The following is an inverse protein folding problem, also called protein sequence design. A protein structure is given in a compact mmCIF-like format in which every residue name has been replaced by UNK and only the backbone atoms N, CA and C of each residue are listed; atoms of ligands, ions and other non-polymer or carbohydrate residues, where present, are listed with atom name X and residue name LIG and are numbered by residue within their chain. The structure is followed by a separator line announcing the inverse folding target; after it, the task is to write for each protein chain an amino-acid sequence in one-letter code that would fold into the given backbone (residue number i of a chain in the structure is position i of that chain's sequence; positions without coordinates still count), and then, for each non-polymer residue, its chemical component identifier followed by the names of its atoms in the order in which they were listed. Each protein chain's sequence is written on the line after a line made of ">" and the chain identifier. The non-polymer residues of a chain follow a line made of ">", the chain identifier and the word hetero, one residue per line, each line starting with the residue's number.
data_IF_086096471600
#
_entry.id   IF_086096471600
#
_cell.length_a   1.000
_cell.length_b   1.000
_cell.length_c   1.000
_cell.angle_alpha   90.00
_cell.angle_beta   90.00
_cell.angle_gamma   90.00
#
_symmetry.space_group_name_H-M   'P 1'
#
loop_
_entity.id
_entity.type
_entity.pdbx_description
1 polymer ?
#
# COMPACT_ATOMS: atom_id res chain seq x y z
N UNK A 1 -12.92 -9.36 -3.21
CA UNK A 1 -11.79 -8.50 -2.73
C UNK A 1 -11.05 -8.34 -1.29
N UNK A 2 -9.74 -8.86 -1.37
CA UNK A 2 -8.56 -8.57 -0.30
C UNK A 2 -8.48 -7.27 0.45
N UNK A 3 -8.07 -6.39 -0.77
CA UNK A 3 -7.79 -5.00 -0.44
C UNK A 3 -8.45 -3.85 0.54
N UNK A 4 -9.84 -3.65 0.07
CA UNK A 4 -11.28 -2.59 1.20
C UNK A 4 -11.40 -3.03 2.85
N UNK A 5 -11.70 -4.82 2.83
CA UNK A 5 -11.21 -5.11 4.33
C UNK A 5 -9.97 -4.74 5.00
N UNK A 6 -9.00 -5.29 4.54
CA UNK A 6 -7.78 -5.03 4.84
C UNK A 6 -6.95 -3.49 5.33
N UNK A 7 -7.87 -2.42 4.31
CA UNK A 7 -7.78 -0.80 4.40
C UNK A 7 -8.50 -0.19 5.83
N UNK A 8 -9.43 -1.31 5.55
CA UNK A 8 -10.61 -0.88 7.01
C UNK A 8 -9.73 -1.26 8.27
N UNK A 9 -9.56 -2.39 8.42
CA UNK A 9 -8.50 -2.68 9.27
C UNK A 9 -7.11 -2.55 9.76
N UNK A 10 -6.41 -1.96 8.92
CA UNK A 10 -5.43 -1.35 8.82
C UNK A 10 -5.98 0.06 9.75
N UNK A 11 -6.54 0.78 8.97
CA UNK A 11 -7.27 1.85 9.78
C UNK A 11 -7.35 1.80 10.89
N UNK A 12 -8.31 1.10 11.64
CA UNK A 12 -8.88 1.02 12.76
C UNK A 12 -7.35 0.44 14.00
N UNK A 13 -6.43 0.24 13.54
CA UNK A 13 -5.43 -0.22 14.17
C UNK A 13 -4.54 1.14 14.43
N UNK A 14 -4.16 1.36 12.44
CA UNK A 14 -3.57 2.92 13.25
C UNK A 14 -3.88 4.14 13.85
N UNK A 15 -5.46 4.12 14.00
CA UNK A 15 -5.73 4.92 14.88
C UNK A 15 -5.93 4.71 16.20
N UNK A 16 -6.20 3.53 16.78
CA UNK A 16 -5.90 3.21 18.48
C UNK A 16 -4.48 3.04 18.51
N UNK A 17 -3.41 3.06 17.60
CA UNK A 17 -1.99 3.14 17.82
C UNK A 17 -2.12 4.57 17.79
N UNK A 18 -2.41 5.32 17.03
CA UNK A 18 -1.40 7.15 17.09
C UNK A 18 -2.44 8.06 17.82
N UNK A 19 -3.42 7.64 17.95
CA UNK A 19 -4.61 8.58 18.94
C UNK A 19 -5.64 9.58 17.71
N UNK A 20 -6.20 9.06 17.36
CA UNK A 20 -7.70 9.89 17.07
C UNK A 20 -7.16 10.81 15.64
N UNK A 21 -6.30 10.92 15.19
CA UNK A 21 -5.89 11.26 14.49
C UNK A 21 -6.07 10.51 13.15
N UNK A 22 -7.13 10.84 12.27
CA UNK A 22 -7.31 10.15 10.88
C UNK A 22 -6.06 10.26 10.00
N UNK A 23 -5.59 8.87 9.59
CA UNK A 23 -4.47 8.84 8.84
C UNK A 23 -5.01 8.78 7.79
N UNK A 24 -3.70 9.29 6.32
CA UNK A 24 -4.50 9.66 5.10
C UNK A 24 -3.45 8.12 4.30
N UNK A 25 -4.37 7.94 3.85
CA UNK A 25 -3.93 6.98 2.75
C UNK A 25 -3.51 7.48 1.15
N UNK A 26 -2.38 6.63 0.89
CA UNK A 26 -1.52 7.10 -0.27
C UNK A 26 -1.41 5.36 -0.90
N UNK A 27 -2.54 5.71 -1.81
CA UNK A 27 -2.36 4.34 -2.78
C UNK A 27 -0.80 4.58 -3.94
N UNK A 28 -0.16 3.23 -3.93
CA UNK A 28 1.37 3.12 -5.11
C UNK A 28 0.74 1.99 -5.09
N UNK A 29 0.47 1.78 -6.88
CA UNK A 29 1.00 1.19 -7.61
C UNK A 29 1.27 1.60 -9.02
N UNK A 30 1.19 0.87 -10.39
CA UNK A 30 0.55 1.01 -11.75
C UNK A 30 -0.61 1.30 -12.52
N UNK A 31 -1.78 0.54 -11.84
CA UNK A 31 -3.07 0.48 -12.13
C UNK A 31 -4.10 1.93 -11.72
N UNK A 32 -3.60 3.00 -12.08
CA UNK A 32 -4.45 4.18 -11.66
C UNK A 32 -5.82 4.34 -11.61
N UNK A 33 -6.45 3.15 -12.71
CA UNK A 33 -7.89 3.10 -13.12
C UNK A 33 -8.44 2.34 -11.44
N UNK A 34 -8.13 1.23 -11.60
CA UNK A 34 -8.09 0.13 -10.06
C UNK A 34 -8.12 1.00 -8.65
N UNK A 35 -6.71 1.47 -8.85
CA UNK A 35 -6.87 2.36 -7.38
C UNK A 35 -7.74 3.61 -7.20
N UNK A 36 -8.21 4.26 -8.56
CA UNK A 36 -9.47 5.21 -8.28
C UNK A 36 -10.69 4.63 -8.49
N UNK A 37 -11.13 3.38 -8.57
CA UNK A 37 -12.21 2.70 -8.63
C UNK A 37 -12.68 2.32 -6.80
N UNK A 38 -11.34 2.04 -6.21
CA UNK A 38 -11.43 1.47 -4.75
C UNK A 38 -11.41 2.87 -3.56
N UNK A 39 -11.29 3.45 -4.08
CA UNK A 39 -11.16 5.11 -3.45
C UNK A 39 -12.85 5.80 -3.70
N UNK A 40 -13.17 5.62 -4.82
CA UNK A 40 -14.47 5.89 -5.40
C UNK A 40 -15.79 4.81 -4.20
N UNK A 41 -15.33 3.88 -5.14
CA UNK A 41 -16.20 2.98 -4.39
C UNK A 41 -16.27 2.90 -2.85
N UNK A 42 -15.09 2.83 -2.09
CA UNK A 42 -15.06 2.15 -0.56
C UNK A 42 -14.83 3.68 0.02
N UNK A 43 -14.27 4.39 -0.10
CA UNK A 43 -13.18 4.85 0.58
C UNK A 43 -13.50 6.37 0.77
N UNK A 44 -14.16 7.16 -0.30
CA UNK A 44 -14.55 9.07 -0.58
C UNK A 44 -14.88 9.44 0.94
N UNK A 45 -16.15 8.20 1.34
CA UNK A 45 -16.40 8.87 2.67
C UNK A 45 -15.85 9.39 4.18
N UNK A 46 -15.27 8.27 4.11
CA UNK A 46 -14.10 7.60 5.75
C UNK A 46 -12.98 8.17 5.65
N UNK A 47 -12.04 8.38 4.49
CA UNK A 47 -10.74 8.39 4.26
C UNK A 47 -10.41 9.65 3.33
N UNK A 48 -9.26 10.33 4.12
CA UNK A 48 -8.44 10.90 3.68
C UNK A 48 -7.40 10.18 2.47
N UNK A 49 -8.08 10.52 1.08
CA UNK A 49 -7.25 9.47 0.32
C UNK A 49 -6.56 9.86 -0.95
N UNK A 50 -5.06 9.22 -1.22
CA UNK A 50 -4.59 10.08 -2.72
C UNK A 50 -3.95 8.94 -3.16
N UNK A 51 -3.55 8.97 -4.42
CA UNK A 51 -3.06 8.07 -5.40
C UNK A 51 -1.83 8.69 -5.55
N UNK A 52 -0.40 7.99 -5.34
CA UNK A 52 0.65 8.41 -5.44
C UNK A 52 1.15 8.54 -7.12
N UNK A 53 1.77 9.84 -7.90
CA UNK A 53 2.05 9.66 -9.42
C UNK A 53 3.24 8.75 -9.48
N UNK A 54 2.89 7.27 -9.97
CA UNK A 54 3.81 6.70 -10.26
C UNK A 54 3.82 6.91 -11.79
N UNK A 55 4.93 7.03 -12.90
CA UNK A 55 5.19 7.40 -13.90
C UNK A 55 5.95 6.13 -14.71
N UNK A 56 6.36 5.81 -15.45
CA UNK A 56 7.71 5.54 -15.95
C UNK A 56 8.72 6.68 -15.96
N UNK A 57 8.57 7.95 -15.41
CA UNK A 57 9.39 9.20 -15.82
C UNK A 57 10.15 8.85 -14.24
N UNK A 58 9.71 8.27 -13.33
CA UNK A 58 10.26 8.42 -12.04
C UNK A 58 10.91 7.50 -11.43
N UNK A 59 12.06 6.97 -11.11
CA UNK A 59 12.98 6.04 -10.51
C UNK A 59 12.11 4.91 -9.20
N UNK A 60 12.03 3.90 -9.58
CA UNK A 60 11.56 3.45 -8.24
C UNK A 60 11.78 3.93 -6.81
N UNK A 61 13.10 4.48 -6.84
CA UNK A 61 13.75 5.06 -5.36
C UNK A 61 13.06 6.58 -4.93
N UNK A 62 12.35 7.09 -5.95
CA UNK A 62 11.65 8.49 -5.77
C UNK A 62 10.47 7.65 -4.77
N UNK A 63 9.69 6.55 -4.94
CA UNK A 63 8.60 6.35 -4.39
C UNK A 63 9.02 5.40 -3.30
N UNK A 64 10.21 5.18 -3.16
CA UNK A 64 10.66 4.85 -1.87
C UNK A 64 11.28 5.30 -0.87
N UNK A 65 11.57 6.61 -1.36
CA UNK A 65 11.99 7.46 -0.56
C UNK A 65 10.99 8.32 0.46
N UNK A 66 9.53 8.31 -0.59
CA UNK A 66 8.35 8.93 -0.30
C UNK A 66 7.97 8.39 0.98
N UNK A 67 8.43 6.55 0.71
CA UNK A 67 7.33 6.21 1.94
C UNK A 67 8.63 6.35 3.27
N UNK A 68 10.06 6.04 2.98
CA UNK A 68 10.81 6.62 4.15
C UNK A 68 10.39 7.69 4.89
N UNK A 69 10.01 9.04 4.03
CA UNK A 69 9.50 10.54 4.64
C UNK A 69 8.32 10.36 5.65
N UNK A 70 7.46 9.69 4.57
CA UNK A 70 6.06 9.72 4.73
C UNK A 70 5.21 8.57 5.27
N UNK A 71 5.72 7.69 5.19
CA UNK A 71 4.57 6.48 5.08
C UNK A 71 4.76 5.99 6.93
N UNK A 72 3.75 6.07 7.56
CA UNK A 72 4.27 5.27 8.81
C UNK A 72 3.87 4.00 8.94
N UNK A 73 2.98 3.31 8.22
CA UNK A 73 2.54 2.21 8.08
C UNK A 73 2.40 1.64 6.61
N UNK A 74 2.43 0.63 6.49
CA UNK A 74 2.76 -0.05 4.81
C UNK A 74 1.19 -0.91 4.97
N UNK A 75 0.60 -1.10 3.69
CA UNK A 75 -0.21 -2.36 3.42
C UNK A 75 0.04 -2.74 2.20
N UNK A 76 1.08 -4.30 2.21
CA UNK A 76 1.35 -4.82 0.59
C UNK A 76 -0.22 -5.61 -0.10
N UNK A 77 -0.97 -5.05 -0.61
CA UNK A 77 -1.91 -5.41 -1.24
C UNK A 77 -1.39 -6.56 -2.37
N UNK A 78 -0.39 -6.32 -2.76
CA UNK A 78 0.32 -7.86 -3.66
C UNK A 78 1.54 -7.92 -3.02
N UNK A 79 1.36 -8.34 -2.08
CA UNK A 79 2.63 -9.42 -1.26
C UNK A 79 3.87 -10.41 -2.17
N UNK A 80 2.76 -10.85 -3.67
CA UNK A 80 4.29 -11.49 -4.74
C UNK A 80 5.34 -9.91 -5.03
N UNK A 81 4.78 -8.86 -4.87
CA UNK A 81 5.88 -7.75 -5.41
C UNK A 81 7.23 -7.22 -4.59
N UNK A 82 8.24 -7.23 -5.60
CA UNK A 82 9.82 -6.89 -4.88
C UNK A 82 9.47 -5.48 -4.82
N UNK A 83 8.96 -4.68 -5.68
CA UNK A 83 8.55 -3.34 -5.48
C UNK A 83 8.00 -2.91 -4.00
N UNK A 84 6.77 -3.53 -3.76
CA UNK A 84 6.27 -3.17 -2.83
C UNK A 84 6.51 -3.47 -1.39
N UNK A 85 8.10 -4.75 -1.27
CA UNK A 85 8.48 -5.45 -0.39
C UNK A 85 10.06 -4.12 -0.29
N UNK A 86 10.23 -3.64 -1.15
CA UNK A 86 11.27 -2.29 -0.90
C UNK A 86 11.16 -0.85 -0.54
N UNK A 87 9.42 -0.49 -0.97
CA UNK A 87 8.75 0.64 -0.32
C UNK A 87 8.80 0.32 1.30
N UNK A 88 8.27 -0.81 1.67
CA UNK A 88 7.95 -1.54 3.10
C UNK A 88 9.20 -1.08 3.85
N UNK A 89 10.04 -1.95 3.42
CA UNK A 89 11.54 -1.89 4.15
C UNK A 89 11.95 -0.51 4.39
N UNK A 90 11.56 0.27 3.36
CA UNK A 90 12.29 1.99 3.39
C UNK A 90 11.52 2.71 4.42
N UNK A 91 9.95 1.89 4.47
CA UNK A 91 9.46 3.19 5.25
C UNK A 91 9.62 3.47 7.18
N UNK A 92 9.05 4.35 7.26
CA UNK A 92 9.35 5.47 8.44
C UNK A 92 9.29 4.26 10.02
N UNK A 93 8.23 3.74 9.62
CA UNK A 93 7.33 3.29 10.87
C UNK A 93 7.89 1.34 10.91
N UNK A 94 8.47 0.83 9.61
CA UNK A 94 8.34 -0.35 9.69
C UNK A 94 7.22 -1.43 10.21
N UNK A 95 6.01 -0.49 9.99
CA UNK A 95 4.83 -1.33 10.40
C UNK A 95 4.34 -1.64 9.24
N UNK A 96 4.69 -3.23 8.72
CA UNK A 96 4.33 -3.52 7.60
C UNK A 96 2.86 -4.87 8.09
N UNK A 97 1.90 -4.44 6.93
CA UNK A 97 0.83 -5.35 6.76
C UNK A 97 0.98 -5.98 5.51
N UNK A 98 0.63 -7.55 5.59
CA UNK A 98 0.58 -7.93 4.35
C UNK A 98 -0.35 -9.59 4.21
N UNK A 99 -1.34 -9.82 2.97
CA UNK A 99 -1.90 -11.14 3.13
C UNK A 99 -0.64 -12.32 2.84
N UNK A 100 -0.55 -12.89 3.99
CA UNK A 100 0.38 -14.19 3.99
C UNK A 100 -0.19 -15.10 3.15
N UNK A 101 -1.34 -15.63 2.21
CA UNK A 101 -1.45 -16.11 1.40
C UNK A 101 -0.89 -16.22 0.14
N UNK A 102 -0.99 -14.52 0.16
CA UNK A 102 -0.59 -14.25 -1.73
C UNK A 102 1.12 -13.94 -1.78
N UNK A 103 1.90 -14.36 -0.14
CA UNK A 103 3.63 -14.50 0.40
C UNK A 103 3.83 -16.06 0.13
N UNK A 104 3.12 -16.73 0.11
CA UNK A 104 3.14 -18.33 0.19
C UNK A 104 4.27 -19.05 -1.00
N UNK A 105 5.54 -19.46 -1.14
CA UNK A 105 6.04 -20.39 -2.02
C UNK A 105 5.13 -21.00 -3.49
N UNK A 106 4.00 -20.84 -3.74
CA UNK A 106 3.00 -20.99 -4.41
C UNK A 106 2.20 -20.11 -5.21
N UNK A 107 2.32 -18.78 -4.72
CA UNK A 107 2.01 -17.58 -4.85
C UNK A 107 2.25 -16.89 -5.69
N UNK A 108 3.95 -16.67 -5.96
CA UNK A 108 4.11 -16.80 -7.25
C UNK A 108 3.94 -17.45 -8.04
N UNK A 109 3.31 -16.56 -9.22
CA UNK A 109 3.46 -17.40 -10.83
C UNK A 109 5.04 -17.83 -10.98
N UNK A 110 4.74 -18.90 -11.57
CA UNK A 110 5.51 -19.61 -12.38
C UNK A 110 6.86 -18.85 -13.08
N UNK A 111 6.57 -17.54 -13.04
CA UNK A 111 7.43 -16.57 -13.77
C UNK A 111 7.72 -15.29 -13.25
N UNK A 112 8.72 -14.62 -12.64
CA UNK A 112 9.10 -13.40 -12.84
C UNK A 112 9.87 -12.99 -14.28
N UNK A 113 8.68 -12.75 -15.41
CA UNK A 113 8.85 -12.71 -16.34
C UNK A 113 9.08 -10.89 -16.56
N UNK A 114 10.31 -10.43 -16.45
CA UNK A 114 10.37 -8.91 -16.66
C UNK A 114 9.75 -8.34 -18.11
#
# INVERSE_FOLDING_TARGET
>A
EFVVPAIKLLHKRVREKHGSKSPVLVMIGDDKEWMNSIIRGHLLNDYKAAIAQTNNTYPAEVVWEFSRQYCDSVLLAASASTFGWWLAYNSRGYNVYYNTVFSKPGGFETSLTP
#
